data_IF_559212736015
#
_entry.id   IF_559212736015
#
_cell.length_a   1.000
_cell.length_b   1.000
_cell.length_c   1.000
_cell.angle_alpha   90.00
_cell.angle_beta   90.00
_cell.angle_gamma   90.00
#
_symmetry.space_group_name_H-M   'P 1'
#
loop_
_entity.id
_entity.type
_entity.pdbx_description
1 polymer ?
#
# COMPACT_ATOMS: atom_id res chain seq x y z
N UNK A 1 1.47 2.99 1.39
CA UNK A 1 0.76 3.50 0.90
C UNK A 1 -0.17 2.45 2.03
N UNK A 2 -1.56 2.59 2.03
CA UNK A 2 -2.61 2.24 2.41
C UNK A 2 -3.59 1.91 1.63
N UNK A 3 -4.25 0.66 1.78
CA UNK A 3 -5.21 0.06 0.91
C UNK A 3 -6.50 -0.42 1.33
N UNK A 4 -7.42 -0.52 1.33
CA UNK A 4 -9.17 -0.74 2.07
C UNK A 4 -9.04 -1.90 1.58
N UNK A 5 -8.98 -2.73 0.46
CA UNK A 5 -9.24 -4.11 -0.15
C UNK A 5 -7.23 -4.70 -0.74
N UNK A 6 -7.55 -5.85 -0.98
CA UNK A 6 -6.63 -6.66 -1.05
C UNK A 6 -5.87 -6.27 -2.69
N UNK A 7 -4.68 -5.86 -3.03
CA UNK A 7 -4.13 -5.92 -4.01
C UNK A 7 -4.59 -7.45 -4.96
N UNK A 8 -5.63 -7.07 -5.96
CA UNK A 8 -5.46 -8.46 -6.90
C UNK A 8 -5.04 -7.46 -8.43
N UNK A 9 -3.97 -8.40 -8.61
CA UNK A 9 -3.15 -7.80 -9.58
C UNK A 9 -3.86 -7.22 -11.05
N UNK A 10 -4.72 -7.51 -10.90
CA UNK A 10 -5.53 -7.61 -12.59
C UNK A 10 -6.81 -7.05 -12.56
N UNK A 11 -7.53 -6.66 -11.46
CA UNK A 11 -8.60 -6.21 -10.94
C UNK A 11 -8.33 -4.59 -9.83
N UNK A 12 -7.53 -4.63 -9.52
CA UNK A 12 -7.10 -3.04 -7.84
C UNK A 12 -5.72 -2.74 -8.38
N UNK A 13 -5.76 -1.56 -9.02
CA UNK A 13 -4.63 -1.00 -9.52
C UNK A 13 -4.73 0.40 -8.69
N UNK A 14 -5.47 0.72 -7.69
CA UNK A 14 -5.22 1.98 -7.07
C UNK A 14 -4.34 2.80 -7.01
N UNK A 15 -2.79 2.21 -7.06
CA UNK A 15 -1.35 3.20 -7.33
C UNK A 15 -1.14 2.99 -8.87
N UNK A 16 -1.74 2.79 -9.70
CA UNK A 16 -1.20 2.44 -10.96
C UNK A 16 -1.36 4.09 -11.70
N UNK A 17 -2.04 4.64 -11.54
CA UNK A 17 -2.14 6.20 -12.18
C UNK A 17 -0.99 6.96 -11.16
N UNK A 18 -1.10 6.62 -9.99
CA UNK A 18 0.26 8.01 -9.62
C UNK A 18 1.73 7.29 -10.06
N UNK A 19 1.74 5.84 -10.31
CA UNK A 19 2.87 5.07 -10.73
C UNK A 19 3.17 5.49 -11.80
N UNK A 20 2.34 5.98 -12.87
CA UNK A 20 2.56 6.14 -14.47
C UNK A 20 2.87 7.84 -14.72
N UNK A 21 2.20 8.10 -13.40
CA UNK A 21 2.22 10.13 -13.72
C UNK A 21 3.65 10.16 -12.36
N UNK A 22 4.39 9.00 -11.68
CA UNK A 22 5.72 9.52 -11.42
C UNK A 22 6.83 9.54 -12.49
N UNK A 23 6.33 7.68 -12.80
CA UNK A 23 7.24 7.73 -14.84
C UNK A 23 7.48 8.85 -15.34
N UNK A 24 6.11 8.96 -15.93
CA UNK A 24 6.34 10.44 -17.20
C UNK A 24 6.76 11.77 -16.88
N UNK A 25 7.02 11.69 -14.99
CA UNK A 25 7.72 12.99 -14.86
C UNK A 25 9.35 12.68 -14.29
N UNK A 26 9.59 11.28 -14.86
CA UNK A 26 10.89 10.91 -14.93
C UNK A 26 11.51 10.25 -13.56
N UNK A 27 10.48 9.92 -12.81
CA UNK A 27 11.02 9.32 -11.53
C UNK A 27 10.98 7.86 -11.70
N UNK A 28 12.25 6.64 -11.15
CA UNK A 28 12.64 5.56 -11.12
C UNK A 28 11.77 4.69 -10.08
N UNK A 29 10.76 3.76 -10.51
CA UNK A 29 10.20 3.09 -9.38
C UNK A 29 10.81 2.06 -8.67
N UNK A 30 11.69 2.58 -7.88
CA UNK A 30 12.67 1.28 -7.20
C UNK A 30 12.09 -0.07 -6.34
N UNK A 31 10.70 0.47 -5.68
CA UNK A 31 10.10 -0.56 -5.17
C UNK A 31 8.23 0.38 -4.77
N UNK A 32 7.49 -0.81 -4.40
CA UNK A 32 6.43 -0.25 -3.89
C UNK A 32 5.65 -0.78 -2.79
N UNK A 33 5.45 -0.65 -1.79
CA UNK A 33 4.93 -1.02 -0.41
C UNK A 33 3.47 -0.36 -0.03
N UNK A 34 2.44 -1.21 0.17
CA UNK A 34 1.36 -1.26 1.20
C UNK A 34 1.12 -1.89 2.06
N UNK A 35 0.33 -1.38 2.60
CA UNK A 35 -0.30 -2.67 3.73
C UNK A 35 -1.81 -2.06 3.83
N UNK A 36 -2.72 -2.93 5.15
CA UNK A 36 -4.03 -2.42 5.21
C UNK A 36 -4.54 -1.09 5.85
N UNK A 37 -5.24 -0.22 5.55
CA UNK A 37 -5.49 0.66 6.26
C UNK A 37 -7.24 1.05 6.46
N UNK A 38 -7.52 1.48 7.92
CA UNK A 38 -8.64 1.27 8.74
C UNK A 38 -9.27 2.61 7.63
N UNK A 39 -10.45 2.11 7.02
CA UNK A 39 -11.20 2.83 6.05
C UNK A 39 -12.79 2.87 6.73
N UNK A 40 -13.21 3.77 6.84
CA UNK A 40 -14.87 4.20 7.11
C UNK A 40 -15.48 4.63 6.55
N UNK A 41 -15.29 4.32 5.23
CA UNK A 41 -15.96 5.57 3.78
C UNK A 41 -16.41 4.10 3.22
N UNK A 42 -17.84 4.45 2.47
CA UNK A 42 -18.47 3.63 1.76
C UNK A 42 -19.60 2.92 2.82
N UNK A 43 -20.03 2.05 2.27
CA UNK A 43 -21.67 1.10 2.73
C UNK A 43 -21.16 0.88 3.85
N UNK A 44 -19.66 0.41 3.91
CA UNK A 44 -19.31 -0.23 5.67
C UNK A 44 -19.53 0.63 6.53
N UNK A 45 -19.55 2.04 6.41
CA UNK A 45 -19.23 2.94 7.50
C UNK A 45 -20.35 3.11 8.44
N UNK A 46 -21.56 2.29 8.32
CA UNK A 46 -22.91 1.74 9.12
C UNK A 46 -22.46 0.89 10.11
N UNK A 47 -21.08 -0.05 9.84
CA UNK A 47 -20.80 -1.29 10.75
C UNK A 47 -19.10 -0.76 11.34
N UNK A 48 -18.76 0.40 11.32
CA UNK A 48 -17.96 1.04 11.27
C UNK A 48 -16.55 0.67 10.64
N UNK A 49 -16.99 0.47 9.53
CA UNK A 49 -15.87 0.41 8.69
C UNK A 49 -15.00 -0.64 9.15
N UNK A 50 -14.10 -0.94 7.87
CA UNK A 50 -13.06 -1.73 7.81
C UNK A 50 -11.77 -2.44 7.66
N UNK A 51 -11.31 -2.94 7.99
CA UNK A 51 -9.31 -3.38 8.50
C UNK A 51 -9.23 -2.32 9.64
N UNK A 52 -10.11 -2.43 11.13
CA UNK A 52 -9.86 -1.94 12.31
C UNK A 52 -9.06 -3.04 12.85
N UNK A 53 -7.91 -1.94 13.13
CA UNK A 53 -7.03 -2.12 13.93
C UNK A 53 -5.47 -2.46 13.06
N UNK A 54 -5.90 -1.64 11.99
CA UNK A 54 -4.86 -1.26 10.98
C UNK A 54 -4.44 -0.13 10.62
N UNK A 55 -3.32 0.23 10.36
CA UNK A 55 -1.85 -0.63 10.25
C UNK A 55 -1.68 -1.69 11.61
N UNK A 56 -0.85 -2.60 11.66
CA UNK A 56 -0.50 -2.92 13.05
C UNK A 56 0.93 -3.69 13.34
N UNK A 57 1.56 -3.90 14.17
CA UNK A 57 2.41 -4.30 14.16
C UNK A 57 3.16 -5.78 13.08
N UNK A 58 2.31 -6.28 13.00
CA UNK A 58 2.57 -7.09 10.93
C UNK A 58 2.78 -6.31 10.06
N UNK A 59 1.80 -5.42 9.86
CA UNK A 59 2.16 -4.52 9.09
C UNK A 59 3.47 -3.34 9.35
N UNK A 60 4.05 -3.21 10.49
CA UNK A 60 5.21 -2.68 10.55
C UNK A 60 6.30 -3.24 10.61
N UNK A 61 6.27 -4.59 10.81
CA UNK A 61 7.13 -5.81 10.40
C UNK A 61 7.56 -5.85 8.69
N UNK A 62 6.60 -5.67 8.08
CA UNK A 62 6.13 -6.18 6.63
C UNK A 62 7.04 -4.87 6.35
N UNK A 63 6.58 -3.66 6.02
CA UNK A 63 7.33 -2.09 6.28
C UNK A 63 8.77 -2.32 6.45
N UNK A 64 9.16 -2.77 7.61
CA UNK A 64 10.72 -2.94 7.46
C UNK A 64 11.52 -3.43 6.58
N UNK A 65 10.82 -5.01 6.47
CA UNK A 65 11.56 -5.86 5.36
C UNK A 65 11.56 -5.88 4.38
N UNK A 66 10.26 -4.53 3.87
CA UNK A 66 10.98 -4.14 2.64
C UNK A 66 11.40 -2.80 2.19
N UNK A 67 11.79 -2.13 3.62
CA UNK A 67 13.14 -1.12 3.57
C UNK A 67 14.42 -1.69 3.74
N UNK A 68 14.46 -3.10 4.36
CA UNK A 68 15.99 -3.65 4.46
C UNK A 68 16.09 -4.20 3.37
N UNK A 69 15.13 -4.85 2.57
CA UNK A 69 14.98 -5.53 0.81
C UNK A 69 15.82 -4.38 -0.26
N UNK A 70 14.91 -3.41 0.44
CA UNK A 70 15.61 -1.92 -0.75
C UNK A 70 17.35 -1.40 -0.47
N UNK A 71 17.14 -1.65 1.03
CA UNK A 71 19.01 -1.14 1.39
C UNK A 71 19.55 -2.29 0.82
N UNK A 72 19.40 -3.47 0.81
CA UNK A 72 20.45 -4.82 0.95
C UNK A 72 20.63 -4.47 -0.97
N UNK A 73 19.66 -4.19 -1.78
CA UNK A 73 19.79 -4.20 -3.13
C UNK A 73 20.62 -3.25 -3.69
N UNK A 74 20.46 -1.82 -2.97
CA UNK A 74 21.76 -0.35 -3.55
C UNK A 74 22.73 -0.28 -2.16
N UNK A 75 22.83 -1.31 -1.38
CA UNK A 75 24.47 -2.04 -0.98
C UNK A 75 25.58 -2.27 -1.30
#
# INVERSE_FOLDING_TARGET
YTSAFRRIKFLNGCEEKLLNELRRHGAEIIGVFECRGKSVYGPFKLLGGICKGRPNQRDLARAREFAEKLRKRFS
#
